data_IF_941902042227
#
_entry.id   IF_941902042227
#
_cell.length_a   1.000
_cell.length_b   1.000
_cell.length_c   1.000
_cell.angle_alpha   90.00
_cell.angle_beta   90.00
_cell.angle_gamma   90.00
#
_symmetry.space_group_name_H-M   'P 1'
#
loop_
_entity.id
_entity.type
_entity.pdbx_description
1 polymer ?
#
# COMPACT_ATOMS: atom_id res chain seq x y z
N UNK A 1 -9.15 -7.80 34.27
CA UNK A 1 -8.49 -6.85 33.56
C UNK A 1 -9.48 -7.16 32.29
N UNK A 2 -10.28 -6.60 31.32
CA UNK A 2 -11.47 -7.45 30.87
C UNK A 2 -11.86 -6.21 29.01
N UNK A 3 -10.99 -5.77 28.77
CA UNK A 3 -10.95 -4.73 27.38
C UNK A 3 -10.08 -4.13 26.89
N UNK A 4 -8.67 -4.47 26.85
CA UNK A 4 -7.87 -3.87 25.87
C UNK A 4 -8.18 -5.05 24.44
N UNK A 5 -8.74 -6.39 24.54
CA UNK A 5 -9.14 -7.18 23.18
C UNK A 5 -9.88 -6.49 22.31
N UNK A 6 -11.21 -5.75 23.10
CA UNK A 6 -12.23 -5.35 22.56
C UNK A 6 -11.91 -3.68 22.17
N UNK A 7 -10.96 -2.92 22.21
CA UNK A 7 -10.27 -1.88 22.04
C UNK A 7 -9.18 -1.83 20.86
N UNK A 8 -9.26 -3.03 20.78
CA UNK A 8 -7.69 -3.18 19.78
C UNK A 8 -8.40 -4.20 18.43
N UNK A 9 -9.79 -4.85 18.60
CA UNK A 9 -10.60 -4.99 17.63
C UNK A 9 -11.32 -3.79 16.89
N UNK A 10 -11.40 -2.97 17.87
CA UNK A 10 -12.22 -1.77 17.30
C UNK A 10 -11.31 -0.61 16.17
N UNK A 11 -10.19 -1.28 16.93
CA UNK A 11 -9.23 -0.26 16.17
C UNK A 11 -8.79 -0.67 14.28
N UNK A 12 -8.18 -2.08 14.88
CA UNK A 12 -8.48 -2.93 13.58
C UNK A 12 -9.71 -2.71 12.73
N UNK A 13 -10.84 -2.69 12.92
CA UNK A 13 -12.02 -2.09 11.88
C UNK A 13 -12.00 -0.87 11.10
N UNK A 14 -11.42 -0.08 11.64
CA UNK A 14 -10.99 0.89 10.75
C UNK A 14 -10.07 0.80 9.82
N UNK A 15 -9.06 -0.08 10.06
CA UNK A 15 -8.06 -0.60 9.11
C UNK A 15 -9.18 -1.93 8.35
N UNK A 16 -10.08 -2.31 8.47
CA UNK A 16 -10.70 -3.42 7.68
C UNK A 16 -10.92 -2.85 6.45
N UNK A 17 -11.22 -1.51 5.50
CA UNK A 17 -11.14 -0.86 4.37
C UNK A 17 -10.02 -0.81 3.92
N UNK A 18 -8.62 -0.66 4.66
CA UNK A 18 -7.69 -0.24 3.85
C UNK A 18 -6.85 -1.86 3.72
N UNK A 19 -6.42 -1.40 2.56
CA UNK A 19 -5.09 -2.61 2.43
C UNK A 19 -3.70 -2.37 3.14
N UNK A 20 -3.05 -3.77 3.75
CA UNK A 20 -2.56 -3.26 4.86
C UNK A 20 -1.10 -3.49 4.21
N UNK A 21 -0.11 -2.69 4.75
CA UNK A 21 1.28 -2.63 3.83
C UNK A 21 2.30 -3.97 3.33
N UNK A 22 1.82 -4.73 4.74
CA UNK A 22 2.22 -6.02 4.96
C UNK A 22 1.88 -7.19 3.91
N UNK A 23 0.34 -6.90 3.35
CA UNK A 23 -0.19 -7.99 2.60
C UNK A 23 0.22 -7.33 0.95
N UNK A 24 -0.19 -5.85 1.08
CA UNK A 24 0.95 -5.72 -0.62
C UNK A 24 2.18 -5.98 -0.54
N UNK A 25 3.03 -6.13 0.31
CA UNK A 25 4.76 -6.47 0.26
C UNK A 25 4.47 -7.60 -0.26
N UNK A 26 4.01 -9.06 0.71
CA UNK A 26 3.83 -10.60 0.24
C UNK A 26 2.88 -10.48 -1.01
N UNK A 27 2.06 -10.06 -1.77
CA UNK A 27 1.60 -10.10 -3.21
C UNK A 27 2.53 -9.35 -3.99
N UNK A 28 3.06 -8.11 -3.82
CA UNK A 28 3.80 -7.94 -5.08
C UNK A 28 4.66 -8.47 -5.46
N UNK A 29 5.81 -8.53 -4.06
CA UNK A 29 6.81 -9.21 -4.43
C UNK A 29 7.23 -10.65 -5.56
N UNK A 30 5.86 -11.25 -5.26
CA UNK A 30 5.82 -12.17 -6.92
C UNK A 30 5.91 -11.49 -8.45
N UNK A 31 5.57 -10.09 -8.61
CA UNK A 31 5.27 -9.60 -9.57
C UNK A 31 6.64 -8.85 -9.95
N UNK A 32 7.49 -8.53 -9.66
CA UNK A 32 8.71 -7.76 -9.15
C UNK A 32 9.35 -7.55 -10.45
N UNK A 33 9.62 -8.53 -11.43
CA UNK A 33 10.06 -8.11 -12.68
C UNK A 33 8.55 -7.84 -13.69
N UNK A 34 7.48 -8.03 -13.59
CA UNK A 34 6.84 -7.52 -14.17
C UNK A 34 6.33 -6.32 -13.99
N UNK A 35 7.05 -5.55 -12.86
CA UNK A 35 7.10 -4.27 -13.13
C UNK A 35 8.26 -3.17 -13.86
N UNK A 36 9.27 -3.77 -14.13
CA UNK A 36 10.21 -3.47 -14.95
C UNK A 36 9.74 -2.65 -16.09
N UNK A 37 10.17 -1.12 -16.41
CA UNK A 37 10.29 -0.39 -17.40
C UNK A 37 8.34 -0.09 -17.24
N UNK A 38 7.61 -0.33 -16.32
CA UNK A 38 6.27 0.22 -16.05
C UNK A 38 5.82 1.70 -15.42
N UNK A 39 5.06 1.97 -15.92
CA UNK A 39 4.13 3.14 -15.67
C UNK A 39 2.95 2.66 -14.33
N UNK A 40 3.23 2.83 -12.92
CA UNK A 40 2.20 2.25 -12.58
C UNK A 40 1.36 3.95 -12.04
N UNK A 41 0.25 3.85 -12.14
CA UNK A 41 -1.03 4.81 -11.63
C UNK A 41 -1.52 4.21 -10.02
N UNK A 42 -1.62 4.83 -9.06
CA UNK A 42 -2.36 4.87 -7.83
C UNK A 42 -3.30 6.20 -7.72
N UNK A 43 -4.90 4.92 -7.92
CA UNK A 43 -5.73 6.24 -8.05
C UNK A 43 -5.86 6.37 -5.89
N UNK A 44 -5.52 7.25 -5.44
CA UNK A 44 -5.63 7.43 -4.15
C UNK A 44 -6.34 8.61 -3.49
N UNK A 45 -7.44 8.36 -2.59
CA UNK A 45 -7.95 9.25 -2.11
C UNK A 45 -7.20 10.26 -1.18
N UNK A 46 -5.85 9.87 -0.57
CA UNK A 46 -5.25 10.44 -0.29
C UNK A 46 -3.80 10.44 -0.42
N UNK A 47 -2.74 10.38 -1.40
CA UNK A 47 -1.80 9.72 -1.44
C UNK A 47 -0.74 9.89 -0.17
N UNK A 48 -0.70 10.62 1.29
CA UNK A 48 -0.02 10.82 2.18
C UNK A 48 -0.24 9.22 2.60
N UNK A 49 -1.45 8.79 2.80
CA UNK A 49 -2.19 7.79 3.42
C UNK A 49 -1.88 6.23 2.61
N UNK A 50 -2.04 6.29 1.40
CA UNK A 50 -2.14 5.38 0.74
C UNK A 50 -0.50 4.50 0.83
N UNK A 51 -0.89 3.43 1.53
CA UNK A 51 -0.26 2.01 1.29
C UNK A 51 0.67 1.79 0.21
N UNK A 52 -0.26 1.63 -0.86
CA UNK A 52 0.08 1.12 -2.40
C UNK A 52 1.19 2.48 -2.92
N UNK A 53 0.77 3.72 -2.58
CA UNK A 53 2.00 4.82 -2.85
C UNK A 53 2.70 4.89 -2.17
N UNK A 54 3.04 4.19 -0.74
CA UNK A 54 4.16 4.38 -0.13
C UNK A 54 4.99 3.03 -0.39
N UNK A 55 4.63 1.93 -0.70
CA UNK A 55 5.14 0.74 -1.43
C UNK A 55 5.53 1.17 -2.65
N UNK A 56 4.94 1.45 -3.41
CA UNK A 56 5.52 1.87 -4.61
C UNK A 56 6.58 3.04 -4.56
N UNK A 57 6.72 4.06 -4.34
CA UNK A 57 7.59 5.12 -3.75
C UNK A 57 8.77 4.84 -3.14
N UNK A 58 8.72 3.78 -2.44
CA UNK A 58 9.94 3.30 -1.31
C UNK A 58 10.56 2.04 -2.34
N UNK A 59 9.46 1.34 -3.25
CA UNK A 59 10.41 0.48 -3.79
C UNK A 59 10.84 0.85 -5.36
N UNK A 60 10.66 2.11 -5.68
CA UNK A 60 10.88 2.72 -7.39
C UNK A 60 11.70 1.84 -7.74
N UNK A 61 12.96 2.26 -7.83
CA UNK A 61 13.98 1.59 -7.74
C UNK A 61 14.55 0.61 -8.18
N UNK A 62 13.87 -0.26 -6.86
CA UNK A 62 13.62 -1.53 -6.68
C UNK A 62 13.31 -2.53 -7.66
N UNK A 63 12.16 -1.98 -8.09
CA UNK A 63 11.12 -2.29 -8.77
C UNK A 63 11.24 -2.05 -10.73
N UNK A 64 12.21 -1.45 -10.89
CA UNK A 64 13.00 -0.90 -11.90
C UNK A 64 11.47 0.10 -12.67
N UNK A 65 11.06 0.93 -11.73
CA UNK A 65 9.76 1.28 -12.64
C UNK A 65 10.06 2.90 -13.18
N UNK A 66 9.32 2.86 -14.46
CA UNK A 66 9.58 3.49 -15.10
C UNK A 66 9.05 5.46 -15.10
N UNK A 67 7.90 5.57 -14.36
CA UNK A 67 7.00 6.38 -13.77
C UNK A 67 6.07 5.87 -12.82
N UNK A 68 5.67 6.75 -11.50
CA UNK A 68 4.49 6.29 -10.77
C UNK A 68 4.77 7.77 -10.70
N UNK A 69 2.40 7.60 -10.34
CA UNK A 69 1.34 8.61 -10.44
C UNK A 69 0.94 8.48 -9.40
N UNK A 70 0.06 9.18 -8.89
CA UNK A 70 -0.65 9.45 -8.27
C UNK A 70 -1.46 10.66 -8.45
N UNK A 71 -2.99 10.35 -8.04
CA UNK A 71 -4.01 11.50 -8.30
C UNK A 71 -4.91 11.43 -7.20
N UNK A 72 -5.40 12.91 -6.51
CA UNK A 72 -6.63 12.44 -5.92
C UNK A 72 -7.47 13.68 -5.79
N UNK A 73 -8.65 13.30 -5.64
CA UNK A 73 -9.59 14.66 -5.96
C UNK A 73 -9.93 15.74 -4.62
#
# INVERSE_FOLDING_TARGET
MRNKNLRKAKKEKNDEFYTQLTDIKKELSNYKEQFKDKVVFCNCDNPEYSNFWKYFKLNFKHLGLKKLISTHY
#
